data_IF_786901076575
#
_entry.id   IF_786901076575
#
_cell.length_a   1.000
_cell.length_b   1.000
_cell.length_c   1.000
_cell.angle_alpha   90.00
_cell.angle_beta   90.00
_cell.angle_gamma   90.00
#
_symmetry.space_group_name_H-M   'P 1'
#
loop_
_entity.id
_entity.type
_entity.pdbx_description
1 polymer ?
#
# COMPACT_ATOMS: atom_id res chain seq x y z
N UNK A 1 42.22 57.19 20.60
CA UNK A 1 41.36 56.13 19.86
C UNK A 1 41.03 55.97 18.43
N UNK A 2 42.44 55.21 17.82
CA UNK A 2 42.12 55.22 16.56
C UNK A 2 40.96 54.06 16.35
N UNK A 3 40.03 54.59 15.88
CA UNK A 3 39.01 53.54 15.01
C UNK A 3 39.02 52.83 14.16
N UNK A 4 39.06 51.98 14.06
CA UNK A 4 39.43 51.18 12.76
C UNK A 4 37.82 50.71 12.19
N UNK A 5 38.22 51.37 10.71
CA UNK A 5 37.13 51.24 9.67
C UNK A 5 37.03 50.13 9.52
N UNK A 6 36.33 49.31 10.00
CA UNK A 6 35.99 47.29 9.05
C UNK A 6 35.15 47.66 7.56
N UNK A 7 36.22 47.91 6.73
CA UNK A 7 35.85 47.88 5.45
C UNK A 7 34.33 46.82 4.95
N UNK A 8 33.03 47.05 5.04
CA UNK A 8 32.34 46.31 4.39
C UNK A 8 32.70 45.74 3.02
N UNK A 9 32.68 44.36 2.80
CA UNK A 9 33.31 43.76 1.45
C UNK A 9 32.39 43.46 0.34
N UNK A 10 32.13 44.75 0.00
CA UNK A 10 30.18 44.08 -0.93
C UNK A 10 30.54 42.66 -1.90
N UNK A 11 28.90 42.11 -2.08
CA UNK A 11 29.31 40.51 -3.23
C UNK A 11 29.30 41.24 -4.40
N UNK A 12 30.59 40.62 -5.30
CA UNK A 12 30.10 41.23 -6.96
C UNK A 12 28.71 40.27 -7.51
N UNK A 13 28.68 41.03 -8.85
CA UNK A 13 27.70 40.76 -9.32
C UNK A 13 27.92 39.64 -10.31
N UNK A 14 29.23 39.45 -10.72
CA UNK A 14 29.97 38.05 -10.94
C UNK A 14 29.50 36.78 -10.08
N UNK A 15 30.44 36.96 -8.84
CA UNK A 15 30.12 35.64 -8.25
C UNK A 15 28.71 35.43 -7.73
N UNK A 16 27.72 36.02 -8.40
CA UNK A 16 26.47 35.80 -7.90
C UNK A 16 26.05 34.88 -9.19
N UNK A 17 26.17 35.90 -10.35
CA UNK A 17 26.04 34.94 -11.38
C UNK A 17 26.39 33.43 -11.60
N UNK A 18 27.61 33.47 -11.23
CA UNK A 18 28.16 31.97 -11.15
C UNK A 18 27.92 31.08 -10.47
N UNK A 19 27.60 31.14 -9.07
CA UNK A 19 26.07 31.24 -8.38
C UNK A 19 25.12 30.34 -9.00
N UNK A 20 24.53 31.53 -9.35
CA UNK A 20 23.08 31.13 -9.59
C UNK A 20 23.14 30.10 -11.17
N UNK A 21 24.38 29.95 -12.01
CA UNK A 21 24.41 29.37 -13.04
C UNK A 21 24.87 28.02 -12.07
N UNK A 22 25.76 27.82 -11.23
CA UNK A 22 25.71 26.08 -10.99
C UNK A 22 24.62 25.71 -10.18
N UNK A 23 23.88 26.58 -9.58
CA UNK A 23 23.41 26.37 -9.12
C UNK A 23 21.58 25.68 -10.00
N UNK A 24 21.28 26.36 -10.76
CA UNK A 24 20.96 25.91 -12.33
C UNK A 24 21.11 24.20 -12.79
N UNK A 25 22.58 24.25 -12.95
CA UNK A 25 23.06 23.03 -13.50
C UNK A 25 22.93 21.69 -12.86
N UNK A 26 22.97 22.11 -10.68
CA UNK A 26 23.06 20.74 -10.51
C UNK A 26 21.17 20.83 -10.11
N UNK A 27 20.51 21.75 -9.78
CA UNK A 27 18.86 21.43 -9.75
C UNK A 27 18.38 20.58 -11.41
N UNK A 28 18.82 21.18 -12.63
CA UNK A 28 18.14 20.14 -13.35
C UNK A 28 18.67 18.54 -13.19
N UNK A 29 19.94 18.11 -12.81
CA UNK A 29 20.29 17.11 -12.66
C UNK A 29 19.27 16.49 -11.88
N UNK A 30 18.97 17.07 -10.32
CA UNK A 30 18.65 16.53 -9.57
C UNK A 30 16.95 16.53 -9.66
N UNK A 31 16.37 16.59 -10.25
CA UNK A 31 14.93 16.75 -10.32
C UNK A 31 14.36 15.28 -10.85
N UNK A 32 14.65 15.12 -11.96
CA UNK A 32 14.61 13.64 -12.46
C UNK A 32 14.83 12.28 -11.41
N UNK A 33 15.37 12.26 -10.51
CA UNK A 33 15.99 11.60 -9.10
C UNK A 33 14.94 11.76 -8.45
N UNK A 34 14.54 12.80 -7.93
CA UNK A 34 13.78 12.74 -6.68
C UNK A 34 12.75 12.07 -6.92
N UNK A 35 11.32 12.46 -8.34
CA UNK A 35 10.35 11.24 -8.38
C UNK A 35 10.67 9.69 -7.69
N UNK A 36 11.62 8.77 -7.82
CA UNK A 36 11.93 7.63 -7.94
C UNK A 36 12.01 8.01 -6.71
N UNK A 37 12.86 8.54 -5.67
CA UNK A 37 13.07 8.68 -4.16
C UNK A 37 11.71 8.57 -3.28
N UNK A 38 10.93 9.56 -3.65
CA UNK A 38 9.53 9.46 -3.14
C UNK A 38 8.67 8.20 -3.37
N UNK A 39 9.05 7.87 -4.71
CA UNK A 39 7.92 6.74 -5.10
C UNK A 39 8.49 5.14 -4.20
N UNK A 40 9.62 5.03 -3.88
CA UNK A 40 10.10 4.01 -2.58
C UNK A 40 10.23 4.85 -1.66
N UNK A 41 9.74 5.67 -0.78
CA UNK A 41 9.37 6.12 0.12
C UNK A 41 7.95 6.00 0.66
N UNK A 42 7.21 5.94 -0.88
CA UNK A 42 5.62 5.74 -0.50
C UNK A 42 5.65 4.06 -0.80
N UNK A 43 6.35 3.38 -1.23
CA UNK A 43 6.12 1.74 -0.88
C UNK A 43 7.00 1.09 -0.08
N UNK A 44 8.22 1.74 0.80
CA UNK A 44 8.38 1.57 2.24
C UNK A 44 7.53 1.94 3.44
N UNK A 45 6.54 2.88 3.13
CA UNK A 45 5.55 2.88 3.90
C UNK A 45 4.33 1.89 4.04
N UNK A 46 4.15 1.31 2.78
CA UNK A 46 3.18 0.35 2.70
C UNK A 46 3.55 -1.19 3.27
N UNK A 47 4.71 -1.37 3.17
CA UNK A 47 5.40 -2.53 3.70
C UNK A 47 4.76 -2.31 5.56
N UNK A 48 5.46 -1.05 5.70
CA UNK A 48 4.89 -1.36 7.25
C UNK A 48 3.47 -1.92 8.00
N UNK A 49 2.90 -0.95 7.07
CA UNK A 49 1.50 -1.47 7.21
C UNK A 49 0.84 -2.56 7.20
N UNK A 50 1.16 -2.76 5.52
CA UNK A 50 0.86 -4.48 5.51
C UNK A 50 1.57 -5.18 6.89
N UNK A 51 2.92 -5.48 7.36
CA UNK A 51 3.36 -6.38 8.16
C UNK A 51 2.61 -6.05 9.52
N UNK A 52 1.85 -4.78 10.12
CA UNK A 52 1.00 -4.38 10.99
C UNK A 52 -0.66 -5.20 10.90
N UNK A 53 -1.14 -5.09 9.28
CA UNK A 53 -2.32 -5.59 9.29
C UNK A 53 -1.97 -7.27 9.48
N UNK A 54 -0.74 -7.98 8.72
CA UNK A 54 -0.54 -9.14 9.14
C UNK A 54 -0.40 -9.40 10.80
N UNK A 55 0.09 -9.12 11.39
CA UNK A 55 0.06 -8.89 12.84
C UNK A 55 -1.27 -8.93 13.61
N UNK A 56 -2.10 -7.95 13.13
CA UNK A 56 -3.57 -8.18 13.95
C UNK A 56 -4.19 -9.08 13.02
N UNK A 57 -4.33 -9.92 11.72
CA UNK A 57 -4.85 -10.86 11.93
C UNK A 57 -4.28 -12.41 12.39
N UNK A 58 -3.29 -12.20 12.59
CA UNK A 58 -2.94 -13.51 13.60
C UNK A 58 -3.34 -13.44 14.92
N UNK A 59 -3.56 -12.13 15.30
CA UNK A 59 -4.25 -12.27 16.80
C UNK A 59 -5.82 -12.80 16.28
N UNK A 60 -6.22 -12.16 15.60
CA UNK A 60 -7.57 -12.45 15.48
C UNK A 60 -7.51 -13.76 15.64
N UNK A 61 -6.60 -14.60 14.24
CA UNK A 61 -6.84 -15.99 14.20
C UNK A 61 -6.63 -17.00 15.26
N UNK A 62 -5.57 -16.37 16.44
CA UNK A 62 -5.47 -17.24 17.70
C UNK A 62 -6.64 -17.37 18.45
N UNK A 63 -7.64 -16.37 18.24
CA UNK A 63 -9.16 -16.07 19.03
C UNK A 63 -10.31 -17.01 17.99
N UNK A 64 -10.40 -16.86 16.86
CA UNK A 64 -12.02 -17.32 16.41
C UNK A 64 -11.18 -18.03 15.37
N UNK A 65 -9.94 -19.12 15.13
CA UNK A 65 -9.42 -19.94 14.26
C UNK A 65 -9.37 -19.96 12.58
N UNK A 66 -9.91 -18.69 12.20
CA UNK A 66 -10.10 -18.01 10.95
C UNK A 66 -9.73 -16.39 10.84
N UNK A 67 -9.25 -16.11 9.96
CA UNK A 67 -8.92 -14.92 9.16
C UNK A 67 -9.96 -14.00 8.82
N UNK A 68 -10.19 -12.79 8.44
CA UNK A 68 -11.14 -11.78 8.72
C UNK A 68 -11.25 -11.48 7.35
N UNK A 69 -11.75 -11.27 6.33
CA UNK A 69 -11.82 -9.96 5.21
C UNK A 69 -12.26 -8.57 5.95
N UNK A 70 -11.49 -7.32 5.57
CA UNK A 70 -11.78 -6.60 5.64
C UNK A 70 -12.15 -5.49 4.70
N UNK A 71 -12.64 -4.36 5.14
CA UNK A 71 -13.44 -3.49 3.32
C UNK A 71 -11.81 -2.81 3.54
N UNK A 72 -11.57 -2.23 2.24
CA UNK A 72 -10.81 -1.35 1.62
C UNK A 72 -10.44 -0.31 2.07
N UNK A 73 -9.00 -0.16 3.13
CA UNK A 73 -8.90 1.51 3.34
C UNK A 73 -7.73 2.29 3.15
N UNK A 74 -7.56 3.46 2.42
CA UNK A 74 -8.40 4.73 2.69
C UNK A 74 -10.05 4.67 1.58
N UNK A 75 -11.00 4.26 1.72
CA UNK A 75 -12.19 4.15 0.76
C UNK A 75 -11.79 4.67 -0.58
N UNK A 76 -10.95 5.64 -0.11
CA UNK A 76 -10.63 6.47 -2.00
C UNK A 76 -9.41 7.02 -1.85
N UNK A 77 -8.76 6.96 -3.00
CA UNK A 77 -7.60 7.54 -2.86
C UNK A 77 -7.23 8.28 -3.99
N UNK A 78 -6.69 9.24 -4.24
CA UNK A 78 -6.66 9.98 -5.47
C UNK A 78 -5.28 10.06 -6.13
N UNK A 79 -5.38 9.67 -7.25
CA UNK A 79 -3.74 9.67 -8.07
C UNK A 79 -2.33 10.87 -8.10
N UNK A 80 -1.60 10.25 -7.40
CA UNK A 80 -0.51 11.16 -6.89
C UNK A 80 -0.39 11.58 -5.95
N UNK A 81 -2.01 11.44 -4.97
CA UNK A 81 -2.14 12.12 -3.60
C UNK A 81 -2.22 11.16 -2.35
N UNK A 82 -1.67 11.46 -1.05
CA UNK A 82 -2.33 10.48 0.13
C UNK A 82 -3.71 10.78 0.52
N UNK A 83 -3.87 9.90 0.85
CA UNK A 83 -5.92 9.96 1.51
C UNK A 83 -5.73 9.45 3.20
N UNK A 84 -6.54 9.59 3.66
CA UNK A 84 -6.51 9.83 5.17
C UNK A 84 -7.22 8.39 5.23
N UNK A 85 -6.48 7.62 6.17
CA UNK A 85 -6.88 6.41 6.70
C UNK A 85 -7.87 6.83 7.69
N UNK A 86 -9.18 6.35 7.37
CA UNK A 86 -10.31 5.72 8.37
C UNK A 86 -10.35 4.74 8.63
N UNK A 87 -10.96 4.89 10.34
CA UNK A 87 -11.43 4.07 11.05
C UNK A 87 -12.90 3.45 11.32
N UNK A 88 -13.22 2.77 10.41
CA UNK A 88 -14.51 2.02 10.20
C UNK A 88 -14.61 0.58 11.56
N UNK A 89 -15.89 0.22 11.42
CA UNK A 89 -16.04 -0.93 12.19
C UNK A 89 -15.35 -2.33 12.11
N UNK A 90 -14.88 -2.42 10.27
CA UNK A 90 -14.20 -3.83 10.34
C UNK A 90 -12.64 -3.93 10.54
N UNK A 91 -11.80 -2.59 10.66
CA UNK A 91 -11.03 -2.17 10.86
C UNK A 91 -10.71 -2.10 12.50
N UNK A 92 -11.85 -1.69 13.74
CA UNK A 92 -11.78 -1.36 14.61
C UNK A 92 -11.87 -3.00 15.49
N UNK A 93 -12.76 -3.51 14.77
CA UNK A 93 -12.76 -4.76 15.57
C UNK A 93 -11.62 -5.97 15.19
N UNK A 94 -10.59 -5.26 14.46
CA UNK A 94 -9.21 -5.99 14.47
C UNK A 94 -8.53 -5.87 15.69
N UNK A 95 -8.35 -5.10 16.09
CA UNK A 95 -7.95 -4.44 17.22
C UNK A 95 -6.71 -3.59 16.61
N UNK A 96 -6.89 -2.58 15.68
CA UNK A 96 -6.70 -1.57 14.81
C UNK A 96 -4.78 -1.48 14.82
N UNK A 97 -4.86 -1.94 13.54
CA UNK A 97 -3.08 -1.84 12.92
C UNK A 97 -2.85 -0.90 12.73
N UNK A 98 -3.67 0.03 11.96
CA UNK A 98 -3.19 1.47 10.90
C UNK A 98 -3.66 2.06 11.82
N UNK A 99 -2.68 3.93 12.07
CA UNK A 99 -2.77 4.63 12.50
C UNK A 99 -4.04 5.46 11.59
N UNK A 100 -4.85 5.67 12.56
CA UNK A 100 -6.54 6.56 12.32
C UNK A 100 -5.99 8.09 11.76
N UNK A 101 -6.71 8.73 10.55
CA UNK A 101 -6.16 10.25 10.34
C UNK A 101 -4.62 10.42 9.68
N UNK A 102 -3.67 9.41 9.86
CA UNK A 102 -2.88 10.14 8.71
C UNK A 102 -2.88 9.70 7.64
N UNK A 103 -1.79 10.11 7.01
CA UNK A 103 -2.25 10.30 5.20
C UNK A 103 -1.56 8.81 4.90
N UNK A 104 -1.94 8.57 3.78
CA UNK A 104 -1.54 7.03 3.12
C UNK A 104 -1.65 7.14 1.60
N UNK A 105 -0.23 6.82 0.84
CA UNK A 105 -0.52 6.63 -0.65
C UNK A 105 -1.05 5.93 -1.42
N UNK A 106 -1.02 4.17 -0.42
CA UNK A 106 -1.35 3.42 -0.70
C UNK A 106 -3.39 3.13 -0.20
N UNK A 107 -3.23 1.99 -0.42
CA UNK A 107 -4.85 1.76 -0.69
C UNK A 107 -4.85 0.05 0.04
N UNK A 108 -5.43 -0.50 1.63
CA UNK A 108 -4.90 -1.31 2.13
C UNK A 108 -6.62 -3.02 1.93
N UNK A 109 -6.35 -4.05 1.50
CA UNK A 109 -7.31 -4.64 1.86
C UNK A 109 -6.95 -5.72 2.51
N UNK A 110 -7.35 -6.24 2.96
CA UNK A 110 -7.16 -8.07 3.39
C UNK A 110 -8.61 -8.85 3.34
N UNK A 111 -8.53 -10.28 2.61
CA UNK A 111 -9.41 -11.24 2.15
C UNK A 111 -9.14 -12.20 2.85
N UNK A 112 -10.23 -12.92 3.48
CA UNK A 112 -9.84 -14.18 4.01
C UNK A 112 -10.96 -15.20 3.52
N UNK A 113 -10.51 -16.48 3.68
CA UNK A 113 -11.56 -17.67 3.38
C UNK A 113 -11.10 -18.66 3.70
N UNK A 114 -11.55 -20.01 3.62
CA UNK A 114 -11.79 -21.32 3.72
C UNK A 114 -12.29 -21.89 2.70
N UNK A 115 -11.28 -23.16 2.56
CA UNK A 115 -11.69 -24.14 2.02
C UNK A 115 -12.56 -25.22 2.64
N UNK A 116 -13.33 -26.43 2.38
CA UNK A 116 -13.82 -27.14 2.91
C UNK A 116 -13.23 -28.40 3.16
N UNK A 117 -13.82 -29.44 3.71
CA UNK A 117 -12.87 -30.64 3.22
C UNK A 117 -13.44 -31.29 1.57
N UNK A 118 -14.56 -30.76 1.01
CA UNK A 118 -14.65 -31.14 -0.51
C UNK A 118 -14.40 -29.68 -1.27
N UNK A 119 -13.20 -28.72 -1.28
CA UNK A 119 -12.90 -28.20 -2.02
C UNK A 119 -13.72 -26.86 -2.04
N UNK A 120 -14.99 -27.14 -1.04
CA UNK A 120 -15.93 -26.00 -1.70
C UNK A 120 -14.92 -24.66 -0.96
N UNK A 121 -15.15 -23.20 -1.68
CA UNK A 121 -14.43 -22.08 -1.35
C UNK A 121 -15.62 -21.11 -0.20
N UNK A 122 -15.59 -20.65 1.07
CA UNK A 122 -15.86 -19.71 1.39
C UNK A 122 -15.16 -18.77 2.25
N UNK A 123 -15.45 -17.24 1.91
CA UNK A 123 -15.07 -15.86 2.44
C UNK A 123 -16.07 -15.89 4.06
N UNK A 124 -14.82 -15.43 4.39
CA UNK A 124 -14.97 -14.77 5.96
C UNK A 124 -15.33 -13.08 5.87
N UNK A 125 -16.71 -12.68 5.76
CA UNK A 125 -16.81 -10.90 5.53
C UNK A 125 -16.41 -10.40 7.00
N UNK A 126 -16.39 -9.19 6.94
CA UNK A 126 -15.75 -8.20 7.76
C UNK A 126 -16.59 -8.16 8.88
N UNK A 127 -18.19 -8.41 8.69
CA UNK A 127 -18.96 -8.77 10.14
C UNK A 127 -18.51 -9.97 10.67
N UNK A 128 -17.96 -11.06 9.87
CA UNK A 128 -17.95 -12.42 10.68
C UNK A 128 -18.60 -13.45 10.14
N UNK A 129 -19.61 -12.98 8.83
CA UNK A 129 -20.78 -14.29 8.63
C UNK A 129 -19.62 -14.52 7.21
N UNK A 130 -19.99 -15.97 7.20
CA UNK A 130 -19.24 -16.72 6.18
C UNK A 130 -20.69 -16.62 4.76
N UNK A 131 -19.98 -16.47 3.37
CA UNK A 131 -20.58 -16.64 2.15
C UNK A 131 -20.02 -17.60 1.40
N UNK A 132 -20.53 -18.54 0.45
CA UNK A 132 -19.77 -19.41 -0.64
C UNK A 132 -18.98 -17.97 -1.45
N UNK A 133 -18.18 -18.59 -1.67
CA UNK A 133 -17.13 -17.42 -2.60
C UNK A 133 -17.56 -17.51 -4.35
N UNK A 134 -18.22 -15.95 -4.63
CA UNK A 134 -18.58 -15.37 -5.81
C UNK A 134 -17.71 -15.36 -6.82
N UNK A 135 -15.91 -15.50 -5.93
CA UNK A 135 -15.16 -14.87 -7.09
C UNK A 135 -14.53 -13.70 -6.19
N UNK A 136 -13.28 -13.23 -6.52
CA UNK A 136 -12.68 -12.82 -5.70
C UNK A 136 -12.03 -11.62 -6.20
N UNK A 137 -13.56 -10.54 -6.25
CA UNK A 137 -13.04 -8.98 -6.74
C UNK A 137 -11.83 -8.68 -5.60
N UNK A 138 -10.21 -8.01 -5.68
CA UNK A 138 -9.62 -7.21 -5.21
C UNK A 138 -9.97 -5.97 -6.27
N UNK A 139 -10.96 -5.75 -5.63
CA UNK A 139 -10.74 -3.85 -6.20
C UNK A 139 -9.74 -3.14 -5.90
N UNK A 140 -9.39 -2.92 -6.93
CA UNK A 140 -8.35 -1.50 -6.74
C UNK A 140 -8.95 -0.29 -6.17
N UNK A 141 -8.42 0.50 -5.26
CA UNK A 141 -9.40 1.72 -5.14
C UNK A 141 -9.73 2.20 -6.06
N UNK A 142 -11.21 2.84 -6.17
CA UNK A 142 -12.20 3.65 -7.35
C UNK A 142 -11.12 4.71 -7.34
N UNK A 143 -10.26 5.29 -7.78
CA UNK A 143 -10.03 6.32 -8.30
C UNK A 143 -11.08 7.15 -8.92
N UNK A 144 -11.65 8.05 -8.15
CA UNK A 144 -13.03 8.66 -8.68
C UNK A 144 -12.26 9.13 -10.16
N UNK A 145 -11.79 8.66 -11.50
CA UNK A 145 -11.29 9.06 -12.81
C UNK A 145 -10.93 7.54 -13.30
N UNK A 146 -10.41 7.97 -14.60
CA UNK A 146 -10.49 6.85 -15.81
C UNK A 146 -8.90 5.72 -15.66
N UNK A 147 -8.24 6.41 -14.63
CA UNK A 147 -6.53 5.54 -14.07
C UNK A 147 -7.36 4.80 -12.83
N UNK A 148 -8.33 3.61 -12.79
CA UNK A 148 -8.24 3.14 -11.71
C UNK A 148 -7.35 1.63 -11.92
N UNK A 149 -6.35 1.46 -10.87
CA UNK A 149 -5.31 0.35 -11.26
C UNK A 149 -6.11 -0.98 -11.53
N UNK A 150 -6.11 -1.81 -11.90
CA UNK A 150 -6.84 -2.74 -12.10
C UNK A 150 -7.26 -3.87 -11.31
N UNK A 151 -8.94 -3.84 -11.39
CA UNK A 151 -9.44 -4.90 -10.36
C UNK A 151 -9.01 -6.44 -10.58
N UNK A 152 -7.81 -6.88 -10.03
CA UNK A 152 -7.52 -7.96 -10.10
C UNK A 152 -8.43 -9.26 -9.65
N UNK A 153 -9.50 -9.69 -10.18
CA UNK A 153 -10.92 -9.98 -10.49
C UNK A 153 -10.99 -11.52 -9.76
N UNK A 154 -9.86 -12.19 -9.75
CA UNK A 154 -9.71 -13.47 -9.41
C UNK A 154 -8.10 -13.98 -8.52
N UNK A 155 -8.10 -14.51 -8.02
CA UNK A 155 -6.95 -15.30 -6.88
C UNK A 155 -5.92 -16.41 -7.87
N UNK A 156 -6.89 -16.60 -9.16
CA UNK A 156 -5.86 -17.56 -10.51
C UNK A 156 -5.21 -16.03 -10.81
N UNK A 157 -5.75 -14.81 -10.93
CA UNK A 157 -4.56 -13.93 -11.22
C UNK A 157 -3.22 -13.75 -10.22
N UNK A 158 -3.23 -13.92 -9.17
CA UNK A 158 -2.37 -13.78 -8.21
C UNK A 158 -1.71 -15.42 -7.80
N UNK A 159 -1.97 -16.28 -8.28
CA UNK A 159 -1.18 -17.80 -8.66
C UNK A 159 -1.66 -18.99 -7.33
N UNK A 160 -2.73 -17.99 -6.48
CA UNK A 160 -3.30 -18.77 -5.34
C UNK A 160 -3.66 -20.84 -5.71
N UNK A 161 -2.98 -21.34 -5.25
CA UNK A 161 -2.98 -22.92 -5.27
C UNK A 161 -3.27 -23.24 -4.28
N UNK A 162 -4.80 -23.52 -3.62
CA UNK A 162 -5.09 -23.49 -2.01
C UNK A 162 -5.44 -24.98 -1.60
N UNK A 163 -4.81 -25.70 -1.02
CA UNK A 163 -5.66 -27.28 -1.04
C UNK A 163 -6.53 -27.06 0.04
N UNK A 164 -8.04 -28.14 -0.08
CA UNK A 164 -8.88 -28.41 0.67
C UNK A 164 -8.58 -28.48 2.19
N UNK A 165 -9.46 -28.22 2.98
CA UNK A 165 -9.27 -27.59 4.78
C UNK A 165 -8.42 -26.88 4.56
N UNK A 166 -8.18 -25.79 4.61
CA UNK A 166 -6.93 -24.51 4.16
C UNK A 166 -7.93 -23.13 4.88
N UNK A 167 -7.35 -22.80 6.08
CA UNK A 167 -7.58 -21.50 6.21
C UNK A 167 -6.79 -20.21 5.24
N UNK A 168 -7.18 -19.44 4.87
CA UNK A 168 -6.34 -18.72 3.70
C UNK A 168 -6.64 -17.00 4.25
N UNK A 169 -5.56 -15.99 3.81
CA UNK A 169 -5.71 -14.90 4.26
C UNK A 169 -4.31 -14.13 2.80
N UNK A 170 -5.16 -12.96 2.03
CA UNK A 170 -4.59 -12.37 0.89
C UNK A 170 -4.43 -11.01 1.87
N UNK A 171 -3.20 -10.33 1.95
CA UNK A 171 -3.21 -8.88 2.46
C UNK A 171 -2.49 -8.53 0.93
N UNK A 172 -3.11 -7.02 1.01
CA UNK A 172 -2.78 -5.97 -0.48
C UNK A 172 -2.69 -4.53 0.00
N UNK A 173 -1.43 -4.14 -0.46
CA UNK A 173 -1.66 -2.73 -0.86
C UNK A 173 -1.68 -2.21 -2.38
N UNK A 174 -2.71 -1.35 -2.81
CA UNK A 174 -2.24 -0.92 -4.38
C UNK A 174 -2.24 0.73 -3.98
N UNK A 175 -1.69 1.28 -5.18
CA UNK A 175 -1.44 2.21 -5.53
C UNK A 175 -0.96 2.68 -6.85
N UNK A 176 -1.32 4.50 -7.22
CA UNK A 176 -1.06 4.66 -8.40
C UNK A 176 -0.05 5.35 -8.01
N UNK A 177 1.34 5.32 -8.62
CA UNK A 177 2.33 6.28 -8.56
C UNK A 177 2.74 7.05 -9.08
N UNK A 178 2.02 7.39 -10.14
CA UNK A 178 2.06 8.52 -11.12
C UNK A 178 1.81 9.56 -10.41
N UNK A 179 2.75 10.76 -11.26
CA UNK A 179 2.88 12.38 -10.86
C UNK A 179 2.03 13.11 -11.48
N UNK A 180 0.49 12.91 -11.65
CA UNK A 180 -0.49 13.21 -12.67
C UNK A 180 -0.24 13.37 -14.06
N UNK A 181 0.58 12.67 -14.68
CA UNK A 181 0.90 12.41 -16.08
C UNK A 181 -0.28 11.74 -16.99
N UNK A 182 -0.88 10.90 -16.33
CA UNK A 182 -1.87 10.52 -17.01
C UNK A 182 -1.40 8.90 -17.50
N UNK A 183 -2.56 7.34 -17.41
CA UNK A 183 -2.39 6.33 -17.29
C UNK A 183 -1.43 5.23 -16.75
N UNK A 184 -1.55 4.97 -15.22
CA UNK A 184 -2.17 3.51 -15.19
C UNK A 184 -0.99 2.31 -14.86
N UNK A 185 0.41 3.46 -14.10
CA UNK A 185 1.38 2.63 -13.63
C UNK A 185 1.00 2.14 -12.10
N UNK A 186 0.58 1.06 -12.16
CA UNK A 186 -0.23 0.75 -10.48
C UNK A 186 1.27 -0.20 -9.67
N UNK A 187 1.04 -0.27 -8.52
CA UNK A 187 2.21 -1.17 -7.78
C UNK A 187 1.19 -1.79 -6.64
N UNK A 188 0.87 -2.98 -6.91
CA UNK A 188 0.38 -4.02 -5.98
C UNK A 188 1.94 -4.86 -5.24
N UNK A 189 1.11 -4.95 -3.84
CA UNK A 189 2.15 -5.69 -3.03
C UNK A 189 1.33 -6.38 -2.68
N UNK A 190 1.28 -7.69 -2.38
CA UNK A 190 0.61 -8.67 -1.46
C UNK A 190 1.19 -10.05 -1.00
N UNK A 191 0.57 -10.51 0.06
CA UNK A 191 1.49 -11.43 1.01
C UNK A 191 0.14 -12.34 1.06
N UNK A 192 0.30 -13.48 0.78
CA UNK A 192 -0.70 -14.70 1.10
C UNK A 192 -0.04 -15.49 2.66
N UNK A 193 -1.21 -16.25 3.37
CA UNK A 193 -0.85 -17.18 4.32
C UNK A 193 -1.98 -17.97 4.18
N UNK A 194 -1.63 -19.10 4.41
CA UNK A 194 -2.16 -20.38 4.49
C UNK A 194 -2.03 -21.04 5.75
N UNK A 195 -3.04 -21.73 6.12
CA UNK A 195 -3.13 -22.46 7.58
C UNK A 195 -3.60 -23.47 7.53
N UNK A 196 -3.25 -24.64 7.28
CA UNK A 196 -3.88 -26.47 7.36
C UNK A 196 -3.22 -27.16 8.48
N UNK A 197 -3.82 -27.64 9.24
CA UNK A 197 -4.16 -28.66 10.22
C UNK A 197 -3.08 -28.21 11.58
N UNK A 198 -3.27 -26.39 11.61
CA UNK A 198 -2.22 -25.81 12.68
C UNK A 198 -1.20 -25.56 12.26
N UNK A 199 -0.79 -25.84 10.83
CA UNK A 199 0.52 -25.06 10.68
C UNK A 199 0.01 -24.02 9.70
N UNK A 200 1.39 -23.08 10.10
CA UNK A 200 0.62 -22.03 8.69
C UNK A 200 2.31 -21.58 8.47
N UNK A 201 1.66 -21.36 6.63
CA UNK A 201 2.52 -20.83 5.81
C UNK A 201 2.27 -19.39 5.41
N UNK A 202 3.40 -18.76 5.10
CA UNK A 202 3.57 -17.32 4.98
C UNK A 202 4.47 -16.82 3.44
N UNK A 203 3.80 -16.69 2.66
CA UNK A 203 4.36 -16.06 0.89
C UNK A 203 5.47 -15.34 1.68
N UNK A 204 6.85 -14.61 1.05
CA UNK A 204 7.10 -13.48 0.81
C UNK A 204 6.63 -12.65 -0.07
N UNK A 205 6.66 -10.66 0.82
CA UNK A 205 5.87 -10.16 0.05
C UNK A 205 6.30 -10.21 -1.44
N UNK A 206 5.67 -10.33 -2.83
CA UNK A 206 5.21 -10.05 -3.57
C UNK A 206 4.59 -8.78 -4.42
N UNK A 207 5.52 -7.93 -4.43
CA UNK A 207 5.62 -6.61 -5.38
C UNK A 207 5.39 -6.66 -7.45
N UNK A 208 3.97 -6.61 -7.91
CA UNK A 208 3.84 -5.83 -8.96
C UNK A 208 3.19 -5.13 -9.46
N UNK A 209 4.01 -4.43 -10.51
CA UNK A 209 3.85 -3.48 -10.82
C UNK A 209 2.89 -3.73 -12.67
N UNK A 210 2.12 -2.82 -12.95
CA UNK A 210 1.28 -2.76 -13.84
C UNK A 210 1.12 -1.63 -14.64
N UNK A 211 1.16 -2.11 -16.03
CA UNK A 211 1.19 -0.87 -17.05
C UNK A 211 3.19 -0.93 -17.11
N UNK A 212 3.90 -1.33 -17.14
CA UNK A 212 5.37 -1.31 -17.83
C UNK A 212 5.72 -1.80 -19.16
#
# INVERSE_FOLDING_TARGET
>A
MTKQQVVSKGFTLIELMIVVTIIGILASISLSNFSKYKNNAKVAESYQLLSAILKSQGEYFITNLRYRSLEPNPTTITTGSASLIEQDASWTAMGAPLPSGEKSYFGYIAYAGYLDQSGTEYVVNSDGSVAAAGGYSFGGHANSGSDTCPSTTDTSDIGLNMNASTDWLVILATADLADGSGAGTCSIIFQTIETQGGSTSTSPFVKVNIGE
#
